data_IF_918697095338
#
_entry.id   IF_918697095338
#
_cell.length_a   1.000
_cell.length_b   1.000
_cell.length_c   1.000
_cell.angle_alpha   90.00
_cell.angle_beta   90.00
_cell.angle_gamma   90.00
#
_symmetry.space_group_name_H-M   'P 1'
#
loop_
_entity.id
_entity.type
_entity.pdbx_description
1 polymer ?
#
# COMPACT_ATOMS: atom_id res chain seq x y z
N UNK A 1 1.97 16.56 5.75
CA UNK A 1 2.29 17.34 4.70
C UNK A 1 0.96 17.88 3.89
N UNK A 2 0.30 18.59 4.31
CA UNK A 2 -0.87 19.64 3.87
C UNK A 2 -1.20 19.34 1.62
N UNK A 3 -0.05 19.04 1.53
CA UNK A 3 -0.09 19.29 -0.58
C UNK A 3 -0.28 17.66 -0.72
N UNK A 4 0.16 16.73 0.39
CA UNK A 4 -0.49 15.19 -0.20
C UNK A 4 -1.76 14.40 0.22
N UNK A 5 -1.86 15.37 1.26
CA UNK A 5 -3.42 15.30 2.55
C UNK A 5 -4.40 15.66 1.11
N UNK A 6 -4.28 17.19 0.85
CA UNK A 6 -5.02 17.53 -0.14
C UNK A 6 -5.09 16.47 -1.60
N UNK A 7 -4.19 16.19 -1.90
CA UNK A 7 -4.24 15.07 -3.32
C UNK A 7 -5.13 14.00 -2.95
N UNK A 8 -5.18 13.27 -1.99
CA UNK A 8 -5.87 12.33 -1.42
C UNK A 8 -7.28 12.85 -0.80
N UNK A 9 -7.68 13.55 -0.31
CA UNK A 9 -9.00 14.28 -0.33
C UNK A 9 -9.76 14.65 -1.30
N UNK A 10 -9.16 15.37 -2.45
CA UNK A 10 -9.51 15.42 -3.43
C UNK A 10 -9.88 14.34 -4.48
N UNK A 11 -9.07 13.50 -4.31
CA UNK A 11 -9.49 12.29 -5.29
C UNK A 11 -10.45 11.52 -4.71
N UNK A 12 -10.56 11.36 -3.02
CA UNK A 12 -12.18 10.92 -2.76
C UNK A 12 -13.18 11.58 -2.49
N UNK A 13 -13.18 12.77 -2.60
CA UNK A 13 -14.26 13.58 -2.90
C UNK A 13 -14.97 13.33 -4.56
N UNK A 14 -13.86 13.48 -5.30
CA UNK A 14 -14.19 13.07 -7.06
C UNK A 14 -14.69 11.82 -7.29
N UNK A 15 -14.30 10.60 -6.38
CA UNK A 15 -15.19 9.31 -6.44
C UNK A 15 -16.22 8.82 -5.39
N UNK A 16 -16.34 9.91 -4.48
CA UNK A 16 -17.52 9.42 -3.87
C UNK A 16 -17.17 8.44 -2.90
N UNK A 17 -15.64 8.62 -2.16
CA UNK A 17 -14.78 8.10 -1.17
C UNK A 17 -14.80 8.81 0.23
N UNK A 18 -14.86 7.89 1.22
CA UNK A 18 -14.51 8.34 2.84
C UNK A 18 -13.14 8.83 2.77
N UNK A 19 -12.38 9.65 3.05
CA UNK A 19 -11.49 9.88 3.25
C UNK A 19 -10.92 9.78 4.74
N UNK A 20 -10.66 8.97 5.58
CA UNK A 20 -10.25 8.68 6.46
C UNK A 20 -8.87 9.56 7.21
N UNK A 21 -8.61 9.88 8.32
CA UNK A 21 -7.72 10.46 8.63
C UNK A 21 -7.23 9.22 9.72
N UNK A 22 -6.07 9.20 9.91
CA UNK A 22 -5.12 7.97 10.72
C UNK A 22 -4.98 8.84 12.14
N UNK A 23 -4.17 9.70 11.80
CA UNK A 23 -3.62 10.86 12.65
C UNK A 23 -4.22 10.71 14.38
N UNK A 24 -4.98 10.59 14.56
CA UNK A 24 -5.84 10.86 15.82
C UNK A 24 -5.59 9.18 16.37
N UNK A 25 -5.45 8.13 15.36
CA UNK A 25 -5.05 6.98 16.07
C UNK A 25 -3.69 6.52 16.12
N UNK A 26 -3.00 7.26 16.15
CA UNK A 26 -1.52 6.42 16.18
C UNK A 26 -1.09 6.43 18.06
N UNK A 27 -0.56 4.93 17.97
CA UNK A 27 -0.07 4.92 19.14
C UNK A 27 1.40 4.92 19.20
N UNK A 28 1.89 5.57 20.52
CA UNK A 28 2.82 5.71 20.54
C UNK A 28 4.21 5.15 21.38
N UNK A 29 3.44 3.95 21.49
CA UNK A 29 3.79 2.51 22.17
C UNK A 29 4.65 2.43 21.13
N UNK A 30 4.33 2.41 19.68
CA UNK A 30 5.02 1.28 18.81
C UNK A 30 5.34 2.32 17.46
N UNK A 31 6.30 2.01 16.70
CA UNK A 31 6.84 3.35 15.86
C UNK A 31 5.90 3.40 14.67
N UNK A 32 5.77 4.52 14.67
CA UNK A 32 4.34 5.18 14.10
C UNK A 32 3.85 4.76 12.42
N UNK A 33 4.37 3.46 11.79
CA UNK A 33 3.94 2.76 10.47
C UNK A 33 3.28 1.54 11.30
N UNK A 34 3.36 0.94 12.45
CA UNK A 34 2.03 -0.14 13.50
C UNK A 34 0.99 0.68 13.45
N UNK A 35 1.04 2.12 13.50
CA UNK A 35 -0.55 2.89 13.56
C UNK A 35 -1.87 2.00 12.64
N UNK A 36 -0.90 1.78 11.62
CA UNK A 36 -2.13 1.78 10.60
C UNK A 36 -2.75 0.56 10.62
N UNK A 37 -2.79 -0.35 11.11
CA UNK A 37 -2.88 -1.53 11.60
C UNK A 37 -4.20 -1.42 12.98
N UNK A 38 -3.68 -0.56 13.14
CA UNK A 38 -5.17 -0.04 14.29
C UNK A 38 -6.49 0.85 13.64
N UNK A 39 -5.66 1.99 12.73
CA UNK A 39 -6.24 2.59 12.10
C UNK A 39 -7.54 1.86 11.20
N UNK A 40 -7.07 0.94 10.18
CA UNK A 40 -7.39 -0.11 9.53
C UNK A 40 -8.21 -0.93 10.31
N UNK A 41 -8.08 -1.56 11.23
CA UNK A 41 -8.55 -2.28 12.30
C UNK A 41 -10.38 -1.15 12.86
N UNK A 42 -10.39 0.00 13.37
CA UNK A 42 -11.21 0.57 13.76
C UNK A 42 -12.14 1.11 12.41
N UNK A 43 -11.63 1.30 11.36
CA UNK A 43 -12.56 1.55 10.37
C UNK A 43 -13.40 0.65 9.51
N UNK A 44 -12.67 -0.84 9.53
CA UNK A 44 -13.19 -2.22 8.83
C UNK A 44 -14.55 -2.62 9.20
N UNK A 45 -15.08 -1.81 9.90
CA UNK A 45 -16.42 -2.70 10.53
C UNK A 45 -17.61 -1.80 9.73
N UNK A 46 -17.15 -0.91 9.00
CA UNK A 46 -18.03 0.44 8.18
C UNK A 46 -18.21 0.87 7.31
N UNK A 47 -16.72 0.04 6.64
CA UNK A 47 -16.99 -0.05 5.06
C UNK A 47 -16.44 -1.55 4.57
N UNK A 48 -17.03 -1.81 3.11
CA UNK A 48 -16.59 -3.13 2.54
C UNK A 48 -15.53 -3.53 2.18
N UNK A 49 -14.82 -1.93 1.52
CA UNK A 49 -13.01 -2.14 1.05
C UNK A 49 -12.66 -0.81 1.72
N UNK A 50 -11.40 -1.22 2.61
CA UNK A 50 -10.46 -0.26 3.12
C UNK A 50 -9.27 -0.60 2.17
N UNK A 51 -8.79 0.85 1.81
CA UNK A 51 -7.38 1.20 0.79
C UNK A 51 -6.90 1.66 1.78
N UNK A 52 -5.64 1.37 2.20
CA UNK A 52 -4.64 1.66 2.99
C UNK A 52 -3.83 2.49 2.36
N UNK A 53 -3.40 3.30 2.14
CA UNK A 53 -1.87 3.95 1.64
C UNK A 53 -1.24 4.91 2.75
N UNK A 54 0.36 5.00 2.49
CA UNK A 54 1.00 5.44 3.34
C UNK A 54 1.10 6.87 3.10
N UNK A 55 1.61 7.57 4.24
CA UNK A 55 2.03 9.00 3.74
C UNK A 55 2.97 10.19 2.64
N UNK A 56 3.73 9.05 2.16
CA UNK A 56 4.44 9.35 1.36
C UNK A 56 3.97 8.89 -0.02
N UNK A 57 2.70 8.45 -0.25
CA UNK A 57 2.03 8.09 -1.54
C UNK A 57 1.53 9.27 -1.67
N UNK A 58 1.17 9.47 -3.18
CA UNK A 58 0.39 10.34 -4.35
C UNK A 58 -0.45 10.08 -5.43
N UNK A 59 -1.80 10.29 -5.50
CA UNK A 59 -2.94 10.26 -6.32
C UNK A 59 -1.87 10.67 -8.03
N UNK A 60 -1.82 9.73 -8.89
CA UNK A 60 -1.40 10.18 -9.98
C UNK A 60 -2.09 10.24 -11.04
N UNK A 61 -3.11 9.66 -10.93
CA UNK A 61 -4.69 9.56 -11.93
C UNK A 61 -5.86 9.36 -11.11
N UNK A 62 -6.36 10.36 -10.66
CA UNK A 62 -7.40 10.93 -10.38
C UNK A 62 -8.67 10.16 -11.04
N UNK A 63 -8.57 9.66 -12.59
CA UNK A 63 -9.69 9.12 -13.56
C UNK A 63 -9.87 7.54 -12.82
N UNK A 64 -8.85 7.05 -12.23
CA UNK A 64 -9.29 5.11 -11.76
C UNK A 64 -9.83 4.77 -10.74
N UNK A 65 -10.99 4.36 -10.66
CA UNK A 65 -11.65 3.95 -9.49
C UNK A 65 -10.51 2.36 -8.75
N UNK A 66 -10.89 2.97 -7.36
CA UNK A 66 -10.62 1.55 -6.45
C UNK A 66 -10.82 0.43 -7.17
N UNK A 67 -12.20 0.54 -7.10
CA UNK A 67 -12.91 -0.75 -8.05
C UNK A 67 -12.17 -1.10 -9.40
N UNK A 68 -11.75 -0.37 -9.79
CA UNK A 68 -11.33 -0.85 -11.03
C UNK A 68 -10.07 -1.72 -11.01
N UNK A 69 -9.30 -1.08 -9.71
CA UNK A 69 -8.05 -1.34 -9.47
C UNK A 69 -7.76 -2.35 -9.18
N UNK A 70 -9.04 -3.08 -7.99
CA UNK A 70 -9.20 -4.56 -7.49
C UNK A 70 -9.67 -5.35 -8.29
N UNK A 71 -10.35 -4.98 -9.54
CA UNK A 71 -10.88 -6.19 -10.57
C UNK A 71 -9.80 -6.74 -11.36
N UNK A 72 -9.08 -5.41 -11.69
CA UNK A 72 -7.92 -5.64 -12.56
C UNK A 72 -6.85 -6.63 -11.53
N UNK A 73 -6.45 -6.27 -10.21
CA UNK A 73 -5.72 -7.15 -9.17
C UNK A 73 -6.26 -8.41 -8.81
N UNK A 74 -7.50 -8.63 -8.95
CA UNK A 74 -8.36 -9.92 -8.32
C UNK A 74 -8.49 -10.91 -9.91
N UNK A 75 -8.70 -10.14 -10.77
CA UNK A 75 -9.08 -10.84 -12.38
C UNK A 75 -10.79 -11.37 -12.33
N UNK A 76 -11.32 -11.11 -11.17
CA UNK A 76 -12.76 -11.35 -11.17
C UNK A 76 -13.81 -10.05 -11.00
N UNK A 77 -14.84 -10.20 -11.52
CA UNK A 77 -15.40 -9.27 -11.46
C UNK A 77 -16.65 -8.83 -9.74
N UNK A 78 -16.84 -10.06 -9.70
CA UNK A 78 -17.31 -10.25 -8.23
C UNK A 78 -16.27 -9.43 -6.89
N UNK A 79 -16.52 -8.47 -6.57
CA UNK A 79 -15.75 -7.96 -5.34
C UNK A 79 -16.04 -8.36 -4.02
N UNK A 80 -17.21 -8.92 -4.11
CA UNK A 80 -17.92 -9.98 -2.57
C UNK A 80 -17.07 -11.34 -2.14
N UNK A 81 -16.93 -12.02 -3.85
CA UNK A 81 -15.88 -13.37 -3.75
C UNK A 81 -14.30 -13.31 -3.47
N UNK A 82 -14.16 -11.90 -3.57
CA UNK A 82 -12.75 -11.58 -3.67
C UNK A 82 -12.13 -12.19 -2.22
N UNK A 83 -10.55 -12.43 -3.03
CA UNK A 83 -9.68 -12.28 -1.30
C UNK A 83 -9.62 -11.36 -0.89
N UNK A 84 -9.26 -11.04 0.86
CA UNK A 84 -9.67 -10.40 1.88
C UNK A 84 -8.44 -9.64 1.55
N UNK A 85 -7.05 -9.84 1.70
CA UNK A 85 -5.89 -8.82 1.11
C UNK A 85 -5.42 -8.66 -0.24
N UNK A 86 -5.63 -7.89 -0.43
CA UNK A 86 -4.77 -7.45 -1.54
C UNK A 86 -3.41 -6.13 -1.51
N UNK A 87 -2.15 -7.39 -2.52
CA UNK A 87 -1.38 -6.56 -2.00
C UNK A 87 -0.10 -6.07 -3.44
N UNK A 88 0.95 -5.66 -3.07
CA UNK A 88 2.02 -5.80 -3.96
C UNK A 88 3.21 -6.51 -3.82
N UNK A 89 4.00 -6.65 -4.75
CA UNK A 89 5.06 -7.11 -4.18
C UNK A 89 6.45 -6.03 -4.79
N UNK A 90 7.24 -5.83 -4.66
CA UNK A 90 8.59 -5.02 -4.91
C UNK A 90 9.59 -6.14 -4.66
N UNK A 91 11.27 -5.81 -5.10
CA UNK A 91 12.59 -6.80 -5.08
C UNK A 91 12.41 -6.88 -3.71
N UNK A 92 11.50 -6.62 -2.20
CA UNK A 92 11.97 -7.40 -1.21
C UNK A 92 10.43 -7.97 -0.74
N UNK A 93 10.15 -8.63 -1.85
CA UNK A 93 8.09 -9.51 -1.51
C UNK A 93 7.24 -8.42 -1.14
N UNK A 94 6.67 -8.68 -1.08
CA UNK A 94 4.99 -7.90 -0.21
C UNK A 94 5.69 -6.90 0.45
N UNK A 95 4.34 -5.46 0.43
CA UNK A 95 4.87 -4.29 0.79
C UNK A 95 3.33 -3.93 1.46
N UNK A 96 3.81 -3.60 2.75
CA UNK A 96 2.71 -3.34 3.72
C UNK A 96 1.95 -1.64 3.59
N UNK A 97 2.77 -0.79 2.88
CA UNK A 97 2.49 0.63 2.57
C UNK A 97 1.32 0.88 1.80
N UNK A 98 1.29 0.09 0.85
CA UNK A 98 -0.43 0.29 0.09
C UNK A 98 -0.91 -0.91 -0.21
N UNK A 99 -2.22 -1.37 0.19
CA UNK A 99 -2.62 -2.34 0.02
C UNK A 99 -4.61 -2.23 0.15
N UNK A 100 -5.23 -3.01 -0.21
CA UNK A 100 -6.45 -3.04 -0.01
C UNK A 100 -7.13 -4.53 1.20
N UNK A 101 -7.81 -4.10 1.71
CA UNK A 101 -8.53 -4.99 2.72
C UNK A 101 -9.91 -5.11 3.32
N UNK A 102 -10.97 -5.73 2.85
CA UNK A 102 -12.28 -6.36 2.96
C UNK A 102 -12.29 -6.74 3.84
N UNK A 103 -13.68 -6.31 4.26
CA UNK A 103 -14.44 -6.31 5.85
C UNK A 103 -15.04 -7.98 5.74
N UNK A 104 -13.80 -9.24 6.68
CA UNK A 104 -14.53 -10.25 6.71
C UNK A 104 -13.97 -10.58 8.41
N UNK A 105 -14.34 -11.63 8.70
CA UNK A 105 -13.98 -11.95 10.12
C UNK A 105 -11.92 -12.65 9.73
N UNK A 106 -12.10 -13.06 8.66
CA UNK A 106 -10.40 -13.36 8.38
C UNK A 106 -9.58 -12.20 8.67
N UNK A 107 -10.21 -10.82 7.93
CA UNK A 107 -9.51 -9.73 7.84
C UNK A 107 -9.29 -9.31 9.19
N UNK A 108 -10.21 -9.24 9.92
CA UNK A 108 -10.27 -8.92 11.48
C UNK A 108 -8.93 -9.31 12.46
N UNK A 109 -9.22 -11.15 12.27
CA UNK A 109 -7.99 -12.25 13.01
C UNK A 109 -6.93 -11.30 11.84
N UNK A 110 -6.47 -11.58 10.83
CA UNK A 110 -5.40 -11.19 10.22
C UNK A 110 -4.87 -9.70 10.88
N UNK A 111 -5.17 -8.49 11.06
CA UNK A 111 -5.14 -7.35 11.29
C UNK A 111 -5.09 -7.62 12.97
N UNK A 112 -5.74 -8.13 14.28
CA UNK A 112 -5.25 -8.58 15.65
C UNK A 112 -3.99 -10.03 15.70
N UNK A 113 -3.77 -10.35 14.74
CA UNK A 113 -2.48 -11.08 14.89
C UNK A 113 -1.45 -10.68 13.92
N UNK A 114 -1.31 -9.30 13.27
CA UNK A 114 -0.50 -9.00 12.84
C UNK A 114 -0.26 -7.77 13.98
N UNK A 115 -0.91 -6.96 14.92
CA UNK A 115 -0.80 -6.20 15.41
C UNK A 115 -0.20 -6.73 16.81
N UNK A 116 -0.32 -8.18 16.91
CA UNK A 116 0.16 -8.75 18.01
C UNK A 116 1.72 -9.61 17.83
N UNK A 117 2.42 -9.17 16.76
CA UNK A 117 3.75 -9.54 16.14
C UNK A 117 4.52 -8.36 17.03
N UNK A 118 4.63 -8.62 18.30
CA UNK A 118 5.62 -7.89 19.29
C UNK A 118 7.27 -7.82 18.81
N UNK A 119 7.44 -9.18 18.33
CA UNK A 119 9.11 -9.62 18.03
C UNK A 119 9.35 -8.31 17.04
N UNK A 120 8.97 -7.98 16.05
CA UNK A 120 9.02 -7.42 15.12
C UNK A 120 9.38 -5.67 15.13
N UNK A 121 8.67 -5.22 16.41
CA UNK A 121 8.65 -3.95 17.00
C UNK A 121 10.08 -3.40 16.78
N UNK A 122 10.52 -2.21 16.31
CA UNK A 122 11.84 -1.92 16.40
C UNK A 122 11.94 -0.46 16.39
N UNK A 123 12.58 0.63 17.60
CA UNK A 123 12.78 1.86 17.27
C UNK A 123 13.58 2.27 16.86
N UNK A 124 13.78 3.22 16.39
CA UNK A 124 15.09 3.73 15.43
C UNK A 124 16.23 2.98 14.24
N UNK A 125 15.26 2.03 13.71
CA UNK A 125 15.20 1.21 13.02
C UNK A 125 15.10 1.69 11.35
N UNK A 126 15.76 1.86 10.44
CA UNK A 126 15.31 1.73 9.02
C UNK A 126 14.66 0.74 8.28
N UNK A 127 14.14 0.04 9.13
CA UNK A 127 13.51 -1.22 8.70
C UNK A 127 12.15 -0.98 9.14
N UNK A 128 11.28 -1.53 8.13
CA UNK A 128 9.86 -1.45 8.73
C UNK A 128 9.27 -2.85 9.18
N UNK A 129 9.55 -2.48 10.55
CA UNK A 129 8.66 -3.62 11.43
C UNK A 129 7.60 -4.28 10.95
N UNK A 130 6.42 -3.20 10.78
CA UNK A 130 5.12 -4.02 10.04
C UNK A 130 5.16 -4.64 8.79
N UNK A 131 6.27 -4.11 8.13
CA UNK A 131 6.08 -4.71 6.76
C UNK A 131 6.79 -6.18 6.97
N UNK A 132 8.19 -5.97 7.71
CA UNK A 132 8.39 -7.26 8.38
C UNK A 132 7.45 -8.38 9.21
N UNK A 133 6.52 -8.08 9.79
CA UNK A 133 5.76 -8.82 10.75
C UNK A 133 4.40 -9.05 9.59
N UNK A 134 4.07 -8.53 8.43
CA UNK A 134 3.01 -8.70 7.30
C UNK A 134 3.64 -9.71 6.69
N UNK A 135 4.82 -9.59 6.26
CA UNK A 135 5.55 -11.20 5.58
C UNK A 135 5.87 -12.20 6.22
N UNK A 136 6.02 -12.43 7.39
CA UNK A 136 6.21 -13.26 8.45
C UNK A 136 4.79 -14.21 8.03
N UNK A 137 3.42 -13.24 8.94
CA UNK A 137 2.18 -13.86 8.88
C UNK A 137 2.23 -14.61 7.61
N UNK A 138 2.08 -14.23 6.09
CA UNK A 138 1.73 -14.09 5.23
C UNK A 138 2.42 -15.50 4.24
N UNK A 139 4.01 -15.81 5.01
CA UNK A 139 4.54 -16.70 4.60
C UNK A 139 4.27 -18.02 5.40
N UNK A 140 3.65 -17.62 6.61
CA UNK A 140 3.47 -18.52 7.47
C UNK A 140 1.70 -19.00 7.53
N UNK A 141 1.18 -18.95 6.43
CA UNK A 141 -0.34 -18.98 5.60
C UNK A 141 -0.41 -20.87 5.51
N UNK A 142 -1.14 -21.10 5.56
CA UNK A 142 -1.39 -22.66 4.84
C UNK A 142 -1.84 -22.55 3.22
N UNK A 143 -1.15 -22.90 2.07
CA UNK A 143 -1.70 -22.73 0.54
C UNK A 143 -2.83 -22.63 0.59
N UNK A 144 -3.93 -22.98 1.30
CA UNK A 144 -5.29 -23.31 1.10
C UNK A 144 -6.05 -21.43 1.51
N UNK A 145 -5.39 -21.26 2.90
CA UNK A 145 -5.90 -19.30 3.13
C UNK A 145 -4.89 -18.61 2.61
N UNK A 146 -3.56 -19.11 1.86
CA UNK A 146 -3.51 -17.93 0.74
C UNK A 146 -3.69 -17.64 -0.35
N UNK A 147 -4.06 -18.98 -0.81
CA UNK A 147 -4.83 -18.88 -1.98
C UNK A 147 -6.52 -18.29 -1.54
N UNK A 148 -7.17 -18.38 -0.93
CA UNK A 148 -8.62 -17.80 -0.73
C UNK A 148 -8.74 -16.41 0.00
N UNK A 149 -7.40 -15.78 0.73
CA UNK A 149 -7.72 -14.92 1.68
C UNK A 149 -6.53 -13.88 0.88
N UNK A 150 -5.47 -14.22 0.40
CA UNK A 150 -4.44 -13.22 -0.29
C UNK A 150 -4.19 -13.40 -1.41
N UNK A 151 -4.58 -11.69 -2.08
CA UNK A 151 -3.67 -11.79 -3.76
C UNK A 151 -2.89 -10.78 -3.66
N UNK A 152 -1.81 -11.55 -4.25
CA UNK A 152 -0.63 -10.09 -4.54
C UNK A 152 -0.76 -10.26 -6.03
N UNK A 153 -0.80 -8.32 -6.23
CA UNK A 153 -1.33 -7.71 -7.81
C UNK A 153 -0.28 -8.57 -8.51
N UNK A 154 -0.85 -9.18 -9.97
CA UNK A 154 0.15 -9.26 -10.60
C UNK A 154 1.27 -8.11 -11.69
N UNK A 155 0.34 -6.55 -11.16
CA UNK A 155 2.05 -5.71 -11.63
C UNK A 155 1.54 -4.43 -10.25
N UNK A 156 2.81 -4.55 -9.88
CA UNK A 156 3.14 -3.31 -8.90
C UNK A 156 2.29 -2.21 -9.28
N UNK A 157 2.51 -1.84 -10.00
CA UNK A 157 2.43 -0.42 -10.97
C UNK A 157 0.73 0.15 -10.87
N UNK A 158 -0.10 -1.15 -10.92
CA UNK A 158 -1.27 -0.87 -10.48
C UNK A 158 -1.68 -0.03 -9.63
N UNK A 159 -0.81 -0.38 -8.50
CA UNK A 159 -1.76 0.89 -7.44
C UNK A 159 -0.56 1.56 -6.04
N UNK A 160 1.51 0.63 -6.77
CA UNK A 160 2.39 0.97 -5.93
C UNK A 160 3.01 1.49 -6.89
N UNK A 161 3.36 2.28 -7.20
CA UNK A 161 4.40 2.61 -8.33
C UNK A 161 5.41 2.87 -7.75
N UNK A 162 6.65 3.16 -8.16
CA UNK A 162 7.99 3.73 -7.60
C UNK A 162 8.73 4.49 -8.87
N UNK A 163 8.89 6.15 -8.39
CA UNK A 163 9.82 6.77 -9.43
C UNK A 163 11.43 6.13 -9.64
N UNK A 164 11.52 5.54 -11.11
CA UNK A 164 13.11 5.11 -11.16
C UNK A 164 14.10 6.44 -11.07
N UNK A 165 14.84 6.38 -10.56
CA UNK A 165 16.27 7.15 -10.49
C UNK A 165 17.12 6.04 -10.95
N UNK A 166 18.47 7.19 -11.43
CA UNK A 166 19.75 6.18 -12.03
C UNK A 166 20.85 6.04 -10.65
N UNK A 167 20.79 5.37 -9.81
CA UNK A 167 21.65 5.02 -9.05
C UNK A 167 22.37 3.32 -9.19
N UNK A 168 23.46 3.20 -8.04
CA UNK A 168 23.85 2.08 -8.34
C UNK A 168 23.02 0.89 -7.74
N UNK A 169 22.39 1.35 -6.76
CA UNK A 169 21.39 0.21 -6.47
C UNK A 169 20.07 -0.14 -7.23
N UNK A 170 19.37 0.67 -7.97
CA UNK A 170 18.54 0.70 -9.02
C UNK A 170 19.31 0.19 -10.16
N UNK A 171 20.54 0.45 -10.70
CA UNK A 171 20.63 -0.12 -11.94
C UNK A 171 21.14 -1.45 -11.41
N UNK A 172 21.40 -1.79 -10.51
CA UNK A 172 22.41 -3.11 -9.39
C UNK A 172 20.95 -4.09 -10.01
N UNK A 173 19.30 -3.58 -9.26
CA UNK A 173 18.11 -4.30 -9.39
C UNK A 173 17.22 -4.32 -10.73
N UNK A 174 17.75 -3.69 -11.75
CA UNK A 174 17.48 -3.64 -13.04
C UNK A 174 18.26 -4.70 -13.61
N UNK A 175 19.44 -4.70 -13.43
CA UNK A 175 20.33 -6.09 -13.82
C UNK A 175 20.06 -7.33 -12.86
N UNK A 176 19.50 -7.63 -11.84
CA UNK A 176 19.16 -8.87 -11.05
C UNK A 176 18.10 -9.00 -11.09
N UNK A 177 17.14 -8.34 -11.25
CA UNK A 177 15.62 -8.30 -11.16
C UNK A 177 14.77 -8.09 -11.91
N UNK A 178 14.75 -7.51 -13.64
CA UNK A 178 14.25 -6.58 -14.57
C UNK A 178 12.84 -6.82 -14.04
N UNK A 179 12.28 -8.01 -14.36
CA UNK A 179 10.84 -7.97 -14.82
C UNK A 179 10.36 -7.53 -13.46
N UNK A 180 10.78 -7.55 -12.18
CA UNK A 180 9.80 -7.07 -10.97
C UNK A 180 10.01 -5.39 -10.97
N UNK A 181 11.63 -4.59 -11.72
CA UNK A 181 11.48 -3.56 -11.72
C UNK A 181 10.46 -2.61 -12.82
N UNK A 182 10.55 -3.70 -14.11
CA UNK A 182 9.13 -3.31 -15.40
C UNK A 182 7.38 -3.06 -14.76
N UNK A 183 7.09 -3.84 -13.65
CA UNK A 183 6.28 -4.38 -13.35
C UNK A 183 6.14 -3.31 -12.16
N UNK A 184 7.23 -2.48 -11.65
CA UNK A 184 6.65 -1.22 -10.48
C UNK A 184 6.86 0.00 -10.92
N UNK A 185 7.87 0.16 -11.91
CA UNK A 185 7.98 1.66 -12.28
C UNK A 185 7.04 2.40 -12.75
N UNK A 186 6.88 3.60 -11.93
CA UNK A 186 6.25 4.32 -12.56
C UNK A 186 6.55 5.13 -13.76
N UNK A 187 5.43 5.64 -14.24
CA UNK A 187 5.01 6.09 -15.14
C UNK A 187 3.74 7.16 -15.49
N UNK A 188 3.87 7.97 -16.95
CA UNK A 188 2.73 8.90 -16.62
C UNK A 188 1.56 8.13 -16.99
N UNK A 189 0.43 8.35 -16.20
CA UNK A 189 -0.98 7.45 -16.50
C UNK A 189 -1.33 6.86 -15.34
N UNK A 190 -0.29 5.79 -14.11
CA UNK A 190 -0.01 5.00 -13.63
C UNK A 190 -1.20 6.40 -12.03
N UNK A 191 -2.02 4.77 -11.33
CA UNK A 191 -3.25 5.57 -10.33
C UNK A 191 -2.16 6.32 -8.95
N UNK A 192 -1.04 5.82 -8.73
CA UNK A 192 -0.40 5.79 -7.48
C UNK A 192 0.64 5.95 -7.38
N UNK A 193 2.01 6.52 -7.25
CA UNK A 193 2.99 6.86 -7.15
C UNK A 193 3.41 6.74 -5.33
N UNK A 194 4.68 5.81 -5.08
CA UNK A 194 5.09 5.15 -3.92
C UNK A 194 6.47 6.10 -3.87
N UNK A 195 6.55 7.19 -2.77
CA UNK A 195 8.24 7.64 -2.90
C UNK A 195 8.66 7.00 -1.45
N UNK A 196 8.27 5.50 -1.76
CA UNK A 196 9.10 4.61 -0.30
C UNK A 196 11.40 5.18 -0.61
N UNK A 197 11.56 4.92 0.90
CA UNK A 197 12.92 4.70 1.00
C UNK A 197 13.67 6.14 0.08
N UNK A 198 12.82 7.29 -0.48
CA UNK A 198 13.57 8.50 -0.92
C UNK A 198 13.78 9.30 0.46
N UNK A 199 15.00 9.94 0.42
CA UNK A 199 14.86 11.34 1.25
C UNK A 199 14.84 12.35 0.66
N UNK A 200 14.31 13.22 0.90
CA UNK A 200 13.26 14.28 0.24
C UNK A 200 12.23 14.11 -0.32
N UNK A 201 10.91 13.47 0.30
CA UNK A 201 9.67 13.11 -0.16
C UNK A 201 9.02 14.15 -0.86
N UNK A 202 9.60 15.61 0.22
CA UNK A 202 8.62 16.20 -0.46
C UNK A 202 8.51 17.19 -1.39
N UNK A 203 10.16 17.11 -2.04
CA UNK A 203 10.66 17.64 -3.16
C UNK A 203 9.73 16.87 -4.50
N UNK A 204 10.17 15.62 -4.16
CA UNK A 204 9.28 14.63 -5.14
C UNK A 204 7.83 14.65 -5.49
N UNK A 205 7.42 15.21 -4.38
CA UNK A 205 5.77 14.84 -4.55
C UNK A 205 5.61 16.93 -5.41
N UNK A 206 6.42 17.59 -4.70
CA UNK A 206 6.30 18.97 -5.47
C UNK A 206 6.39 18.91 -6.93
N UNK A 207 7.23 18.10 -7.46
CA UNK A 207 7.62 17.71 -8.67
C UNK A 207 6.82 17.20 -9.43
N UNK A 208 6.43 16.08 -9.14
CA UNK A 208 5.14 14.99 -9.61
C UNK A 208 3.74 15.87 -9.33
N UNK A 209 3.43 16.37 -8.70
CA UNK A 209 2.01 17.70 -9.17
C UNK A 209 2.24 18.52 -10.12
N UNK A 210 3.75 18.91 -10.06
CA UNK A 210 3.40 19.79 -11.10
C UNK A 210 3.61 19.29 -12.61
N UNK A 211 4.46 17.95 -12.70
CA UNK A 211 4.35 16.99 -14.13
C UNK A 211 2.76 16.92 -14.18
N UNK A 212 1.88 16.65 -13.24
CA UNK A 212 0.44 15.72 -12.96
C UNK A 212 -0.45 17.13 -14.34
N UNK A 213 0.12 18.25 -13.74
CA UNK A 213 -0.94 19.37 -13.93
C UNK A 213 -0.55 19.88 -15.05
N UNK A 214 0.94 19.63 -16.15
CA UNK A 214 1.18 19.84 -17.15
C UNK A 214 0.89 18.46 -18.33
#
# INVERSE_FOLDING_TARGET
MALVEGNKRSYAERMGYDFLDARSLVDRSRPPNWSKILAVRHYLDRYDWVFWNDADTLVTNSNISLESILKAAIGHLDLHASHDLVVTEDTNGINSGVFFIRRSNWSKDFLDKWWNQTSFIQFGSTKSGDNAAMKHLVDGLTSEELRDHVRISPMQCLFNSYVWNLTWKSAYRLITSPQTIWKGAYSKGDFLVHLAGFDNKREWAAKILQEIKA
#
